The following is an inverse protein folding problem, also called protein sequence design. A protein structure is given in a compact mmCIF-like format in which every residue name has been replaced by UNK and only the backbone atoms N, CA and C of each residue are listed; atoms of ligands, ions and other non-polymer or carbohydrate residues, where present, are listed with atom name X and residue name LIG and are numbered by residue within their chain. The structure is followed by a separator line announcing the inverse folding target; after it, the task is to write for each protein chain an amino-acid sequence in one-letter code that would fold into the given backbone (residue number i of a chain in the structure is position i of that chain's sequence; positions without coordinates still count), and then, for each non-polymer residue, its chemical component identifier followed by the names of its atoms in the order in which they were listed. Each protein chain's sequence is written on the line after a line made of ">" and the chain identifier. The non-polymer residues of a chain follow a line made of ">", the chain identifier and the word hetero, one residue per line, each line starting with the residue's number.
data_IF_404736513975
#
_entry.id   IF_404736513975
#
_cell.length_a   1.000
_cell.length_b   1.000
_cell.length_c   1.000
_cell.angle_alpha   90.00
_cell.angle_beta   90.00
_cell.angle_gamma   90.00
#
_symmetry.space_group_name_H-M   'P 1'
#
loop_
_entity.id
_entity.type
_entity.pdbx_description
1 polymer ?
#
# COMPACT_ATOMS: atom_id res chain seq x y z
N UNK A 1 -16.39 -47.41 46.36
CA UNK A 1 -15.47 -46.04 46.96
C UNK A 1 -14.50 -46.17 45.57
N UNK A 2 -14.02 -46.69 44.29
CA UNK A 2 -13.26 -45.91 43.19
C UNK A 2 -13.82 -44.90 42.34
N UNK A 3 -15.30 -45.02 42.33
CA UNK A 3 -15.46 -43.52 41.59
C UNK A 3 -15.37 -42.18 42.41
N UNK A 4 -15.44 -42.15 43.42
CA UNK A 4 -15.57 -40.93 44.44
C UNK A 4 -14.09 -40.43 44.31
N UNK A 5 -12.71 -41.07 44.69
CA UNK A 5 -11.38 -41.11 44.11
C UNK A 5 -11.01 -40.62 42.64
N UNK A 6 -11.46 -41.21 41.45
CA UNK A 6 -11.76 -40.59 40.24
C UNK A 6 -11.85 -38.93 40.22
N UNK A 7 -13.25 -38.64 41.09
CA UNK A 7 -14.23 -37.55 40.44
C UNK A 7 -12.83 -36.21 41.36
N UNK A 8 -12.26 -36.50 42.30
CA UNK A 8 -11.79 -35.87 43.54
C UNK A 8 -10.68 -35.68 42.73
N UNK A 9 -9.74 -36.50 42.16
CA UNK A 9 -8.06 -36.06 41.20
C UNK A 9 -8.90 -35.22 39.78
N UNK A 10 -9.61 -35.63 39.59
CA UNK A 10 -9.93 -34.75 38.11
C UNK A 10 -10.39 -33.51 38.85
N UNK A 11 -10.73 -32.81 39.67
CA UNK A 11 -10.90 -31.70 40.27
C UNK A 11 -10.09 -31.09 40.67
N UNK A 12 -9.26 -31.66 41.60
CA UNK A 12 -7.79 -31.16 41.75
C UNK A 12 -7.39 -31.24 40.39
N UNK A 13 -7.11 -31.83 39.79
CA UNK A 13 -5.98 -31.37 37.93
C UNK A 13 -6.66 -30.24 37.57
N UNK A 14 -7.96 -30.21 37.10
CA UNK A 14 -8.45 -28.66 36.71
C UNK A 14 -8.20 -27.99 37.53
N UNK A 15 -8.24 -27.77 39.18
CA UNK A 15 -7.63 -26.70 39.77
C UNK A 15 -6.22 -25.67 39.27
N UNK A 16 -5.13 -27.23 39.43
CA UNK A 16 -3.79 -27.06 39.02
C UNK A 16 -3.54 -26.33 37.56
N UNK A 17 -4.34 -26.82 36.86
CA UNK A 17 -3.98 -26.28 35.46
C UNK A 17 -4.73 -24.78 35.45
N UNK A 18 -5.99 -24.54 35.90
CA UNK A 18 -6.30 -23.25 36.09
C UNK A 18 -5.30 -21.91 36.90
N UNK A 19 -4.41 -22.96 37.94
CA UNK A 19 -3.70 -21.68 38.65
C UNK A 19 -2.47 -22.36 37.52
N UNK A 20 -1.85 -22.52 36.76
CA UNK A 20 -1.20 -22.50 35.97
C UNK A 20 -1.39 -21.87 34.40
N UNK A 21 -2.28 -20.90 34.23
CA UNK A 21 -2.76 -19.91 33.73
C UNK A 21 -3.45 -20.26 32.47
N UNK A 22 -3.90 -21.82 32.63
CA UNK A 22 -4.55 -22.25 31.07
C UNK A 22 -6.24 -22.26 31.10
N UNK A 23 -6.58 -21.43 31.77
CA UNK A 23 -8.03 -20.82 32.01
C UNK A 23 -7.97 -19.52 31.13
N UNK A 24 -7.20 -18.65 31.17
CA UNK A 24 -7.09 -17.44 30.18
C UNK A 24 -7.50 -17.74 28.98
N UNK A 25 -7.62 -18.90 27.91
CA UNK A 25 -7.92 -18.63 26.46
C UNK A 25 -9.36 -19.16 26.18
N UNK A 26 -10.85 -18.69 27.04
CA UNK A 26 -11.42 -18.73 26.94
C UNK A 26 -12.43 -17.31 26.79
N UNK A 27 -11.87 -16.30 26.80
CA UNK A 27 -12.45 -14.79 27.07
C UNK A 27 -11.68 -13.96 25.71
N UNK A 28 -10.91 -14.81 25.16
CA UNK A 28 -10.14 -14.13 23.84
C UNK A 28 -10.95 -14.28 22.43
N UNK A 29 -11.67 -14.21 22.61
CA UNK A 29 -13.00 -14.44 21.00
C UNK A 29 -13.22 -13.14 20.48
N UNK A 30 -12.91 -11.97 21.00
CA UNK A 30 -12.89 -10.93 20.62
C UNK A 30 -11.83 -10.38 20.12
N UNK A 31 -10.41 -10.98 20.49
CA UNK A 31 -9.31 -10.19 20.32
C UNK A 31 -8.87 -10.49 18.56
N UNK A 32 -8.70 -9.30 17.66
CA UNK A 32 -9.01 -9.60 16.39
C UNK A 32 -7.22 -10.57 16.67
N UNK A 33 -6.91 -11.50 16.33
CA UNK A 33 -5.60 -11.81 15.81
C UNK A 33 -4.93 -11.32 14.32
N UNK A 34 -4.61 -10.29 14.73
CA UNK A 34 -4.00 -9.41 13.33
C UNK A 34 -2.98 -10.47 12.56
N UNK A 35 -2.85 -11.16 12.24
CA UNK A 35 -2.10 -12.30 11.62
C UNK A 35 -1.96 -11.53 9.93
N UNK A 36 -1.42 -10.38 10.00
CA UNK A 36 -1.15 -9.58 8.73
C UNK A 36 -0.89 -7.84 8.45
N UNK A 37 0.23 -8.00 7.83
CA UNK A 37 0.38 -6.53 7.77
C UNK A 37 -1.02 -5.92 7.32
N UNK A 38 -1.35 -4.73 7.60
CA UNK A 38 -2.56 -3.79 6.81
C UNK A 38 -2.22 -3.56 5.51
N UNK A 39 -2.78 -3.76 4.65
CA UNK A 39 -3.00 -3.87 2.88
C UNK A 39 -3.79 -2.37 2.47
N UNK A 40 -3.05 -2.04 1.66
CA UNK A 40 -4.09 -0.91 0.92
C UNK A 40 -3.90 -0.88 -0.69
N UNK A 41 -4.94 -1.28 -1.68
CA UNK A 41 -4.61 -0.94 -2.60
C UNK A 41 -5.01 0.32 -3.14
N UNK A 42 -4.34 1.01 -4.39
CA UNK A 42 -4.37 2.21 -4.94
C UNK A 42 -4.14 1.96 -6.36
N UNK A 43 -4.45 3.26 -7.48
CA UNK A 43 -3.99 3.13 -8.39
C UNK A 43 -3.77 4.46 -8.54
N UNK A 44 -2.95 5.25 -9.52
CA UNK A 44 -2.59 6.46 -9.82
C UNK A 44 -3.16 6.48 -11.15
N UNK A 45 -3.89 7.72 -11.33
CA UNK A 45 -4.29 8.20 -12.51
C UNK A 45 -3.73 9.75 -12.94
N UNK A 46 -4.02 10.54 -13.90
CA UNK A 46 -3.59 11.85 -14.01
C UNK A 46 -2.93 12.39 -15.44
N UNK A 47 -2.55 13.54 -15.41
CA UNK A 47 -2.77 14.26 -16.78
C UNK A 47 -0.82 15.06 -16.67
N UNK A 48 -0.39 14.89 -17.55
CA UNK A 48 0.99 15.92 -17.85
C UNK A 48 1.16 17.02 -18.80
N UNK A 49 1.22 18.26 -18.23
CA UNK A 49 1.29 19.65 -19.53
C UNK A 49 2.47 20.28 -19.25
N UNK A 50 2.63 21.09 -20.15
CA UNK A 50 3.58 22.24 -19.92
C UNK A 50 3.12 23.43 -18.97
N UNK A 51 3.86 24.18 -19.08
CA UNK A 51 3.71 25.81 -18.26
C UNK A 51 2.52 26.45 -19.16
N UNK A 52 2.36 25.92 -20.35
CA UNK A 52 1.24 26.17 -21.29
C UNK A 52 -0.37 26.18 -21.32
N UNK A 53 -0.48 24.53 -20.30
CA UNK A 53 -1.49 23.66 -20.76
C UNK A 53 -1.74 22.65 -21.80
N UNK A 54 -0.48 22.70 -22.64
CA UNK A 54 -0.27 22.13 -23.68
C UNK A 54 -0.07 20.22 -22.97
N UNK A 55 -0.95 19.29 -23.26
CA UNK A 55 -0.73 18.14 -23.04
C UNK A 55 0.89 17.33 -23.59
N UNK A 56 1.54 16.56 -22.53
CA UNK A 56 2.45 16.26 -22.75
C UNK A 56 2.97 14.99 -22.84
N UNK A 57 2.45 13.86 -24.02
CA UNK A 57 2.68 12.38 -24.21
C UNK A 57 3.85 12.24 -24.10
N UNK A 58 4.43 11.17 -24.00
CA UNK A 58 5.76 10.20 -24.05
C UNK A 58 6.60 10.44 -22.54
N UNK A 59 6.06 11.39 -21.63
CA UNK A 59 6.41 11.18 -20.11
C UNK A 59 6.07 10.04 -19.40
N UNK A 60 7.57 9.73 -18.85
CA UNK A 60 7.60 8.35 -18.20
C UNK A 60 7.19 8.72 -17.15
N UNK A 61 6.13 8.43 -16.58
CA UNK A 61 5.93 8.45 -14.77
C UNK A 61 6.08 6.62 -13.93
N UNK A 62 7.19 6.89 -13.07
CA UNK A 62 7.10 5.90 -12.01
C UNK A 62 6.18 6.10 -10.97
N UNK A 63 5.35 5.01 -10.65
CA UNK A 63 4.85 5.02 -9.22
C UNK A 63 5.62 4.15 -8.20
N UNK A 64 6.38 4.63 -7.19
CA UNK A 64 7.46 3.51 -6.59
C UNK A 64 6.35 3.52 -5.23
N UNK A 65 6.89 2.37 -4.75
CA UNK A 65 6.27 1.39 -3.77
C UNK A 65 7.79 1.91 -2.81
N UNK A 66 7.84 2.60 -2.02
CA UNK A 66 9.12 2.83 -0.69
C UNK A 66 8.69 2.51 0.34
N UNK A 67 7.48 1.76 0.95
CA UNK A 67 7.05 1.58 2.26
C UNK A 67 7.76 0.48 2.60
N UNK A 68 8.39 -0.43 1.80
CA UNK A 68 9.07 -1.86 1.65
C UNK A 68 10.63 -1.74 1.43
N UNK A 69 11.30 -0.80 0.93
CA UNK A 69 12.50 -0.51 0.43
C UNK A 69 13.77 -0.09 1.30
N UNK A 70 13.02 0.71 1.82
CA UNK A 70 13.93 1.38 3.29
C UNK A 70 14.13 0.72 4.48
N UNK A 71 13.27 -0.32 4.74
CA UNK A 71 14.04 -1.07 6.01
C UNK A 71 14.57 -1.94 5.65
N UNK A 72 15.87 -1.73 7.04
CA UNK A 72 17.09 -3.12 6.89
C UNK A 72 16.62 -4.58 7.42
N UNK A 73 16.90 -5.29 6.40
CA UNK A 73 16.12 -6.58 7.16
C UNK A 73 14.45 -7.25 6.43
N UNK A 74 14.46 -5.99 5.19
CA UNK A 74 13.33 -6.41 4.48
C UNK A 74 13.79 -7.68 3.69
N UNK A 75 13.00 -8.63 3.29
CA UNK A 75 13.62 -10.13 2.92
C UNK A 75 13.35 -10.08 1.60
N UNK A 76 14.05 -10.02 0.79
CA UNK A 76 14.16 -10.16 -0.91
C UNK A 76 12.58 -10.46 -1.35
N UNK A 77 12.02 -11.43 -1.10
CA UNK A 77 10.62 -11.94 -1.83
C UNK A 77 9.39 -10.69 -1.71
N UNK A 78 9.55 -9.52 -0.84
CA UNK A 78 8.87 -8.33 -0.14
C UNK A 78 9.07 -7.35 -1.27
N UNK A 79 9.65 -7.43 -2.29
CA UNK A 79 10.09 -6.62 -3.35
C UNK A 79 8.80 -5.78 -4.12
N UNK A 80 8.03 -5.24 -3.55
CA UNK A 80 6.73 -4.80 -4.54
C UNK A 80 7.36 -3.74 -5.45
N UNK A 81 7.74 -4.28 -6.67
CA UNK A 81 8.51 -2.77 -7.91
C UNK A 81 7.21 -2.08 -8.30
N UNK A 82 7.15 -0.43 -7.89
CA UNK A 82 6.03 0.36 -8.50
C UNK A 82 6.30 0.24 -10.10
N UNK A 83 5.07 0.54 -10.48
CA UNK A 83 4.85 0.60 -11.82
C UNK A 83 5.43 1.58 -12.88
N UNK A 84 5.63 1.35 -13.86
CA UNK A 84 6.60 2.16 -15.13
C UNK A 84 5.18 2.36 -16.22
N UNK A 85 5.05 3.52 -16.52
CA UNK A 85 3.93 3.41 -17.61
C UNK A 85 4.12 4.71 -18.26
N UNK A 86 4.09 5.00 -19.14
CA UNK A 86 4.33 7.18 -20.32
C UNK A 86 2.66 7.15 -20.10
N UNK A 87 2.63 8.46 -20.19
CA UNK A 87 1.91 9.25 -20.96
C UNK A 87 1.03 9.44 -22.24
N UNK A 88 -0.35 9.08 -22.71
CA UNK A 88 -0.63 8.76 -23.88
C UNK A 88 -0.54 10.06 -24.54
N UNK A 89 -1.08 10.06 -25.86
CA UNK A 89 -1.02 11.24 -27.01
C UNK A 89 -2.19 12.60 -26.64
N UNK A 90 -2.53 12.58 -25.14
CA UNK A 90 -3.62 13.27 -24.51
C UNK A 90 -2.83 13.60 -23.09
N UNK A 91 -1.76 13.32 -22.89
CA UNK A 91 -0.45 13.50 -21.66
C UNK A 91 -1.52 12.49 -20.83
N UNK A 92 -2.37 11.94 -20.81
CA UNK A 92 -2.28 11.49 -19.32
C UNK A 92 -2.33 9.73 -19.39
N UNK A 93 -2.19 9.39 -18.49
CA UNK A 93 -1.53 8.28 -17.65
C UNK A 93 -2.71 7.46 -16.61
N UNK A 94 -2.20 6.03 -16.50
CA UNK A 94 -3.11 5.19 -15.38
C UNK A 94 -2.12 3.85 -15.22
N UNK A 95 -2.06 4.12 -13.80
CA UNK A 95 -1.16 2.85 -13.25
C UNK A 95 -1.62 1.37 -13.41
N UNK A 96 -1.18 0.50 -13.31
CA UNK A 96 -1.56 -0.48 -12.92
C UNK A 96 -2.19 -0.75 -11.53
N UNK A 97 -3.19 -1.68 -10.64
CA UNK A 97 -3.31 -1.59 -9.45
C UNK A 97 -2.06 -2.06 -8.65
N UNK A 98 -1.63 -1.44 -7.65
CA UNK A 98 -0.90 -1.50 -6.79
C UNK A 98 -1.18 -1.75 -5.38
N UNK A 99 -0.64 -2.61 -4.71
CA UNK A 99 -0.95 -3.28 -3.43
C UNK A 99 0.02 -3.17 -2.17
N UNK A 100 0.03 -2.19 -1.87
CA UNK A 100 1.35 -1.52 -0.26
C UNK A 100 0.86 -2.07 1.07
N UNK A 101 1.63 -1.60 1.75
CA UNK A 101 1.88 -1.94 3.16
C UNK A 101 0.51 -0.70 3.95
N UNK A 102 1.02 0.54 3.38
CA UNK A 102 0.98 2.04 3.31
C UNK A 102 0.86 2.63 2.05
N UNK A 103 -0.22 4.11 2.28
CA UNK A 103 0.03 4.85 1.30
C UNK A 103 1.01 5.96 1.21
N UNK A 104 1.60 6.50 3.06
CA UNK A 104 2.36 6.86 3.10
C UNK A 104 4.22 6.76 2.64
N UNK A 105 4.80 7.56 2.58
CA UNK A 105 6.13 7.30 2.28
C UNK A 105 6.04 7.02 0.26
N UNK A 106 4.98 6.99 -0.34
CA UNK A 106 4.97 6.56 -1.62
C UNK A 106 5.35 8.48 -2.81
N UNK A 107 5.91 7.55 -3.85
CA UNK A 107 6.07 9.12 -4.33
C UNK A 107 5.45 8.63 -5.84
N UNK A 108 5.16 9.37 -6.84
CA UNK A 108 5.23 9.57 -8.09
C UNK A 108 6.76 10.66 -9.21
N UNK A 109 6.96 9.52 -10.08
CA UNK A 109 8.55 10.26 -10.57
C UNK A 109 7.91 10.76 -12.28
N UNK A 110 7.94 11.98 -12.34
CA UNK A 110 7.97 12.50 -14.13
C UNK A 110 9.11 12.42 -14.73
N UNK A 111 9.66 11.57 -15.98
CA UNK A 111 10.29 11.80 -16.42
C UNK A 111 10.06 12.43 -18.21
N UNK A 112 11.23 13.24 -18.81
CA UNK A 112 11.23 13.16 -19.79
C UNK A 112 12.12 12.45 -20.42
N UNK A 113 12.08 11.25 -21.16
CA UNK A 113 13.22 10.27 -21.45
C UNK A 113 13.42 9.92 -23.37
N UNK A 114 12.64 10.79 -23.83
CA UNK A 114 12.44 11.30 -25.18
C UNK A 114 13.06 12.38 -25.70
N UNK A 115 13.72 13.16 -24.95
CA UNK A 115 13.83 14.42 -24.79
C UNK A 115 13.63 15.96 -25.44
N UNK A 116 13.96 16.14 -27.13
CA UNK A 116 13.50 17.23 -27.38
C UNK A 116 12.04 16.75 -28.45
N UNK A 117 12.13 15.09 -28.75
CA UNK A 117 10.47 15.13 -28.62
C UNK A 117 9.38 15.47 -28.25
N UNK A 118 8.41 15.49 -29.00
CA UNK A 118 7.54 15.83 -28.36
C UNK A 118 6.71 16.93 -27.28
N UNK A 119 7.47 17.99 -27.98
CA UNK A 119 7.40 19.31 -27.18
C UNK A 119 8.63 20.40 -26.61
N UNK A 120 9.65 19.37 -26.79
CA UNK A 120 10.68 19.95 -26.22
C UNK A 120 11.15 19.06 -24.95
N UNK A 121 12.22 19.03 -24.75
CA UNK A 121 13.17 18.79 -23.54
C UNK A 121 12.42 19.27 -21.66
N UNK A 122 12.00 18.92 -21.03
CA UNK A 122 11.21 19.28 -19.88
C UNK A 122 11.89 18.61 -18.63
N UNK A 123 11.75 19.27 -17.03
CA UNK A 123 12.28 18.70 -16.19
C UNK A 123 11.84 17.35 -15.28
N UNK A 124 12.57 16.83 -14.63
CA UNK A 124 11.49 15.73 -14.01
C UNK A 124 10.94 16.30 -12.91
N UNK A 125 10.00 15.87 -12.43
CA UNK A 125 9.16 16.11 -11.44
C UNK A 125 8.78 14.95 -10.46
N UNK A 126 8.54 15.37 -9.17
CA UNK A 126 8.49 14.23 -8.24
C UNK A 126 7.35 14.82 -7.15
N UNK A 127 5.99 14.11 -7.30
CA UNK A 127 4.68 14.10 -6.16
C UNK A 127 4.84 13.24 -5.15
N UNK A 128 4.24 13.34 -3.69
CA UNK A 128 4.52 12.91 -2.73
C UNK A 128 2.65 12.25 -2.97
N UNK A 129 2.44 11.01 -2.87
CA UNK A 129 1.11 10.38 -3.10
C UNK A 129 0.05 10.79 -1.94
N UNK A 130 0.77 11.73 -0.90
CA UNK A 130 -0.29 12.42 0.22
C UNK A 130 -0.17 13.78 -0.13
N UNK A 131 -0.11 13.93 -1.47
CA UNK A 131 -0.27 15.66 -2.67
C UNK A 131 -1.62 14.95 -3.02
N UNK A 132 -1.62 14.24 -3.82
CA UNK A 132 -2.54 13.68 -4.51
C UNK A 132 -4.20 13.69 -4.10
N UNK A 133 -4.77 14.44 -5.16
CA UNK A 133 -6.41 14.33 -4.83
C UNK A 133 -6.88 12.28 -4.48
N UNK A 134 -7.01 12.00 -3.38
CA UNK A 134 -7.43 10.63 -3.07
C UNK A 134 -8.75 10.53 -2.76
N UNK A 135 -9.70 9.52 -3.74
CA UNK A 135 -10.86 9.39 -3.80
C UNK A 135 -10.79 7.14 -3.32
N UNK A 136 -11.29 7.15 -2.44
CA UNK A 136 -11.99 5.77 -2.01
C UNK A 136 -12.86 5.11 -2.73
N UNK A 137 -12.82 4.08 -3.39
CA UNK A 137 -13.55 3.06 -4.75
C UNK A 137 -13.98 1.97 -3.89
N UNK A 138 -13.75 1.35 -2.82
CA UNK A 138 -13.79 0.32 -2.16
C UNK A 138 -13.33 0.61 -0.44
N UNK A 139 -14.47 0.11 0.54
CA UNK A 139 -13.98 0.06 1.90
C UNK A 139 -13.70 -1.08 1.61
N UNK A 140 -12.54 -1.15 3.07
CA UNK A 140 -11.57 -2.12 3.52
C UNK A 140 -12.53 -2.78 4.86
N UNK A 141 -12.06 -3.78 5.14
CA UNK A 141 -12.38 -4.42 6.70
C UNK A 141 -11.10 -4.61 7.28
N UNK A 142 -10.97 -5.84 8.32
CA UNK A 142 -9.91 -5.92 9.33
C UNK A 142 -8.64 -6.68 8.29
N UNK A 143 -7.69 -5.77 8.47
CA UNK A 143 -6.18 -6.17 7.79
C UNK A 143 -6.36 -5.32 6.43
N UNK A 144 -7.42 -5.11 5.88
CA UNK A 144 -7.34 -4.77 4.40
C UNK A 144 -7.82 -2.45 4.47
N UNK A 145 -7.23 -1.61 4.21
CA UNK A 145 -7.52 -0.46 4.15
C UNK A 145 -8.86 0.31 3.31
N UNK A 146 -8.65 -0.65 1.93
CA UNK A 146 -9.41 -0.46 1.39
C UNK A 146 -8.61 -0.36 -0.01
N UNK A 147 -9.46 0.11 -1.27
CA UNK A 147 -9.21 0.57 -2.65
C UNK A 147 -9.32 1.84 -2.74
N UNK A 148 -8.39 3.04 -3.72
CA UNK A 148 -8.20 3.94 -3.94
C UNK A 148 -7.19 4.28 -5.40
N UNK A 149 -8.45 5.25 -5.65
CA UNK A 149 -7.77 5.99 -6.59
C UNK A 149 -7.09 7.13 -6.49
N UNK A 150 -6.24 7.83 -6.91
CA UNK A 150 -5.30 8.79 -6.92
C UNK A 150 -5.04 9.33 -7.89
N UNK A 151 -5.27 10.58 -7.98
CA UNK A 151 -5.42 11.53 -9.37
C UNK A 151 -4.58 12.28 -9.33
N UNK A 152 -3.44 12.68 -10.18
CA UNK A 152 -2.47 13.59 -10.52
C UNK A 152 -2.39 14.54 -10.92
N UNK A 153 -2.19 16.28 -11.29
CA UNK A 153 -2.09 16.73 -12.51
C UNK A 153 -1.03 17.51 -11.91
N UNK A 154 0.46 17.59 -12.86
CA UNK A 154 1.08 18.00 -13.27
C UNK A 154 1.62 19.09 -14.15
N UNK A 155 2.05 20.24 -14.08
CA UNK A 155 3.13 20.61 -15.31
C UNK A 155 4.33 20.29 -14.97
N UNK A 156 5.03 20.24 -16.01
CA UNK A 156 6.32 20.38 -16.38
C UNK A 156 7.43 21.70 -16.93
N UNK A 157 8.17 22.15 -16.49
CA UNK A 157 9.01 22.93 -16.37
C UNK A 157 9.74 22.49 -18.31
N UNK A 158 9.51 23.78 -18.91
CA UNK A 158 10.84 23.16 -19.95
C UNK A 158 12.48 23.55 -19.57
N UNK A 159 13.02 23.31 -20.00
CA UNK A 159 14.79 23.44 -19.79
C UNK A 159 14.94 24.50 -20.59
#
# INVERSE_FOLDING_TARGET
>A
MKKKRIITVRTLLSGVLAMLGFAGCANSADAPCEYGMPSVDYRVTGEVKDESGKPLPGIQVIVKDEALLGKEGAKPYQRYEGDTIYTDSKGVFQSAKITSFSLKEQEVIFNDVDGKENGGEFESARMSIDDLESKRSKKGDSGYAGEYELKAKVQLKKK
#
